data_IF_389823386505
#
_entry.id   IF_389823386505
#
_cell.length_a   1.000
_cell.length_b   1.000
_cell.length_c   1.000
_cell.angle_alpha   90.00
_cell.angle_beta   90.00
_cell.angle_gamma   90.00
#
_symmetry.space_group_name_H-M   'P 1'
#
loop_
_entity.id
_entity.type
_entity.pdbx_description
1 polymer ?
#
# COMPACT_ATOMS: atom_id res chain seq x y z
N UNK A 1 11.36 -15.40 -30.20
CA UNK A 1 10.49 -15.36 -29.59
C UNK A 1 8.88 -14.72 -29.46
N UNK A 2 8.31 -16.07 -30.07
CA UNK A 2 6.84 -15.89 -30.73
C UNK A 2 5.91 -16.10 -29.69
N UNK A 3 5.01 -15.05 -28.85
CA UNK A 3 3.53 -15.35 -28.46
C UNK A 3 3.18 -14.25 -27.53
N UNK A 4 2.99 -12.72 -28.42
CA UNK A 4 2.10 -12.37 -27.64
C UNK A 4 0.26 -12.66 -28.05
N UNK A 5 0.50 -13.92 -27.36
CA UNK A 5 -0.82 -14.88 -27.03
C UNK A 5 -2.08 -13.42 -26.80
N UNK A 6 -2.79 -13.81 -27.41
CA UNK A 6 -4.45 -13.16 -27.33
C UNK A 6 -4.49 -11.96 -26.50
N UNK A 7 -3.83 -10.52 -26.54
CA UNK A 7 -4.79 -9.32 -26.38
C UNK A 7 -6.48 -9.17 -26.27
N UNK A 8 -6.85 -9.76 -24.91
CA UNK A 8 -7.17 -9.49 -24.23
C UNK A 8 -7.45 -9.38 -22.77
N UNK A 9 -6.61 -8.78 -21.86
CA UNK A 9 -6.08 -8.67 -20.99
C UNK A 9 -7.09 -8.76 -19.97
N UNK A 10 -7.05 -9.63 -18.87
CA UNK A 10 -7.96 -10.04 -17.73
C UNK A 10 -7.96 -9.30 -16.67
N UNK A 11 -9.44 -8.94 -15.96
CA UNK A 11 -9.68 -8.64 -14.29
C UNK A 11 -9.08 -9.27 -14.09
N UNK A 12 -7.85 -8.92 -12.97
CA UNK A 12 -7.65 -9.97 -11.50
C UNK A 12 -8.02 -8.73 -10.26
N UNK A 13 -7.72 -9.86 -9.11
CA UNK A 13 -8.02 -9.29 -7.67
C UNK A 13 -6.68 -9.98 -7.08
N UNK A 14 -5.64 -9.15 -6.89
CA UNK A 14 -4.44 -9.27 -6.35
C UNK A 14 -4.33 -9.52 -4.63
N UNK A 15 -3.76 -10.37 -4.02
CA UNK A 15 -3.14 -10.12 -3.07
C UNK A 15 -1.86 -10.09 -2.71
N UNK A 16 -1.60 -9.21 -1.70
CA UNK A 16 -0.09 -8.74 -1.65
C UNK A 16 0.98 -10.27 -1.16
N UNK A 17 2.01 -10.09 -2.04
CA UNK A 17 3.00 -11.19 -1.63
C UNK A 17 4.42 -10.22 -0.94
N UNK A 18 3.94 -9.19 -0.11
CA UNK A 18 5.13 -8.64 0.50
C UNK A 18 5.25 -9.16 1.77
N UNK A 19 6.14 -9.09 2.51
CA UNK A 19 6.36 -9.42 3.83
C UNK A 19 5.73 -8.95 4.67
N UNK A 20 5.70 -9.03 5.76
CA UNK A 20 4.68 -8.56 6.89
C UNK A 20 5.78 -7.37 7.30
N UNK A 21 4.92 -5.70 7.56
CA UNK A 21 6.02 -4.48 7.44
C UNK A 21 6.13 -4.11 6.18
N UNK A 22 6.57 -4.42 5.12
CA UNK A 22 7.10 -4.43 4.20
C UNK A 22 5.67 -3.54 3.22
N UNK A 23 5.76 -2.39 2.77
CA UNK A 23 4.69 -2.31 2.14
C UNK A 23 4.93 -0.52 0.96
N UNK A 24 4.15 0.32 0.06
CA UNK A 24 4.49 0.70 -0.54
C UNK A 24 3.16 1.98 -0.12
N UNK A 25 3.70 3.59 -0.20
CA UNK A 25 2.47 4.27 -0.11
C UNK A 25 2.99 5.76 -1.05
N UNK A 26 1.85 6.21 -1.32
CA UNK A 26 2.04 7.60 -2.32
C UNK A 26 3.25 8.87 -1.89
N UNK A 27 3.90 9.56 -2.42
CA UNK A 27 4.28 10.81 -1.74
C UNK A 27 3.17 11.69 -1.23
N UNK A 28 2.80 11.95 -0.11
CA UNK A 28 2.00 12.95 0.57
C UNK A 28 1.59 13.99 0.37
N UNK A 29 0.68 14.53 -0.13
CA UNK A 29 0.58 15.64 -0.88
C UNK A 29 0.37 16.96 0.44
N UNK A 30 -0.13 16.75 1.54
CA UNK A 30 -0.03 17.56 2.50
C UNK A 30 1.26 17.28 3.64
N UNK A 31 1.39 18.24 4.03
CA UNK A 31 2.18 18.39 5.47
C UNK A 31 1.69 17.49 6.56
N UNK A 32 2.31 16.43 6.97
CA UNK A 32 1.81 15.51 8.05
C UNK A 32 3.08 15.74 8.69
N UNK A 33 2.67 15.38 10.18
CA UNK A 33 3.26 15.66 11.28
C UNK A 33 5.03 15.09 11.40
N UNK A 34 5.88 14.84 11.50
CA UNK A 34 6.76 14.10 12.10
C UNK A 34 6.62 13.17 12.87
N UNK A 35 7.19 12.12 12.71
CA UNK A 35 6.87 10.86 13.55
C UNK A 35 5.66 10.20 13.48
N UNK A 36 4.71 10.34 12.14
CA UNK A 36 3.50 9.60 11.93
C UNK A 36 4.13 8.52 11.80
N UNK A 37 2.90 7.50 12.07
CA UNK A 37 2.94 5.89 11.25
C UNK A 37 2.29 5.85 10.94
N UNK A 38 2.47 4.50 9.78
CA UNK A 38 2.00 4.07 8.77
C UNK A 38 0.90 3.59 8.79
N UNK A 39 -0.54 3.33 8.39
CA UNK A 39 -1.35 2.52 8.42
C UNK A 39 -1.36 1.62 7.21
N UNK A 40 -1.08 0.26 7.40
CA UNK A 40 -1.11 -0.18 6.26
C UNK A 40 -2.39 -1.51 5.62
N UNK A 41 -2.80 -1.49 5.33
CA UNK A 41 -3.74 -2.96 4.65
C UNK A 41 -2.61 -3.62 3.86
N UNK A 42 -2.92 -5.09 4.81
CA UNK A 42 -1.42 -5.97 4.38
C UNK A 42 -2.32 -6.88 3.69
N UNK A 43 -3.70 -6.50 2.84
CA UNK A 43 -4.22 -7.43 1.88
C UNK A 43 -3.34 -6.79 0.25
N UNK A 44 -3.47 -5.76 0.96
CA UNK A 44 -3.05 -5.03 -0.86
C UNK A 44 -1.13 -4.22 -0.45
N UNK A 45 -0.77 -4.55 0.89
CA UNK A 45 0.75 -4.11 0.43
C UNK A 45 0.23 -2.45 0.40
N UNK A 46 -0.29 -1.88 0.98
CA UNK A 46 -0.69 -0.35 0.49
C UNK A 46 -0.26 0.42 1.94
N UNK A 47 0.21 1.31 1.95
CA UNK A 47 -0.07 2.80 3.17
C UNK A 47 -1.51 3.21 2.89
N UNK A 48 -2.69 3.28 4.10
CA UNK A 48 -3.93 3.47 3.38
C UNK A 48 -4.17 4.98 4.50
N UNK A 49 -3.08 5.75 4.89
CA UNK A 49 -2.79 6.43 5.82
C UNK A 49 -1.92 6.95 6.99
N UNK A 50 -1.89 7.58 7.62
CA UNK A 50 -0.97 7.95 8.97
C UNK A 50 -1.93 8.33 10.46
N UNK A 51 -1.36 7.95 11.06
CA UNK A 51 -1.41 8.07 12.53
C UNK A 51 -0.62 9.38 13.23
N UNK A 52 -0.95 9.75 14.21
CA UNK A 52 -0.10 10.71 14.86
C UNK A 52 -0.71 10.92 15.98
N UNK A 53 0.06 11.00 17.16
CA UNK A 53 -0.62 10.85 18.29
C UNK A 53 -0.08 9.85 19.37
N UNK A 54 -0.50 10.48 20.74
CA UNK A 54 0.59 9.19 21.98
C UNK A 54 -0.63 9.20 22.99
N UNK A 55 -0.78 8.77 23.75
CA UNK A 55 -1.53 8.37 25.36
C UNK A 55 -2.97 8.03 24.61
N UNK A 56 -3.43 7.66 23.75
CA UNK A 56 -4.71 7.06 24.02
C UNK A 56 -5.74 8.81 23.02
N UNK A 57 -5.08 9.59 22.49
CA UNK A 57 -5.56 10.73 21.45
C UNK A 57 -4.42 9.90 20.11
N UNK A 58 -5.08 10.06 18.82
CA UNK A 58 -4.80 9.71 17.78
C UNK A 58 -4.89 10.68 16.79
N UNK A 59 -4.58 11.59 15.84
CA UNK A 59 -5.17 11.90 14.60
C UNK A 59 -4.40 11.17 13.46
N UNK A 60 -6.07 11.03 12.51
CA UNK A 60 -5.79 10.41 11.37
C UNK A 60 -5.72 11.05 10.08
N UNK A 61 -4.72 10.75 9.23
CA UNK A 61 -4.19 11.66 7.91
C UNK A 61 -4.73 10.33 7.29
N UNK A 62 -5.56 10.61 5.65
CA UNK A 62 -5.17 9.31 4.68
C UNK A 62 -4.06 9.57 4.04
N UNK A 63 -4.28 8.31 2.78
CA UNK A 63 -3.15 8.10 2.26
C UNK A 63 -2.24 9.24 1.28
N UNK A 64 -2.81 10.30 0.96
CA UNK A 64 -2.14 12.05 0.65
C UNK A 64 -1.82 12.61 1.57
N UNK A 65 -2.11 12.14 3.38
CA UNK A 65 -2.07 13.33 4.50
C UNK A 65 -3.01 14.42 4.65
N UNK A 66 -3.80 14.14 4.32
CA UNK A 66 -4.94 15.41 4.47
C UNK A 66 -5.54 14.35 5.69
N UNK A 67 -5.58 15.25 6.78
CA UNK A 67 -6.02 15.25 8.03
C UNK A 67 -7.46 14.48 7.44
N UNK A 68 -8.39 13.56 8.71
CA UNK A 68 -9.47 13.04 8.54
C UNK A 68 -10.25 13.11 9.58
N UNK A 69 -9.73 12.82 10.80
CA UNK A 69 -10.35 12.74 12.14
C UNK A 69 -9.62 12.24 13.52
N UNK A 70 -10.18 12.89 14.41
CA UNK A 70 -9.20 12.31 15.68
C UNK A 70 -9.82 10.92 16.36
N UNK A 71 -9.39 10.22 16.90
CA UNK A 71 -9.91 8.85 17.75
C UNK A 71 -9.15 9.29 19.08
N UNK A 72 -10.35 8.67 19.84
CA UNK A 72 -9.62 8.73 21.26
C UNK A 72 -9.91 7.34 22.31
N UNK A 73 -9.17 6.90 22.18
CA UNK A 73 -9.55 5.33 23.08
C UNK A 73 -10.69 5.65 24.51
N UNK A 74 -11.68 4.85 24.30
CA UNK A 74 -12.20 5.60 25.56
C UNK A 74 -11.73 4.21 26.84
N UNK A 75 -11.81 5.42 27.93
CA UNK A 75 -11.38 4.92 29.45
C UNK A 75 -11.61 3.55 29.84
N UNK A 76 -12.88 3.60 29.15
CA UNK A 76 -13.64 2.09 29.81
C UNK A 76 -13.21 0.83 29.10
N UNK A 77 -12.08 0.80 28.75
CA UNK A 77 -12.12 -0.32 27.34
C UNK A 77 -11.06 -1.44 28.26
N UNK A 78 -12.02 -2.78 28.67
CA UNK A 78 -11.47 -3.83 29.12
C UNK A 78 -10.97 -4.75 27.77
N UNK A 79 -9.60 -5.18 28.04
CA UNK A 79 -8.78 -5.63 26.86
C UNK A 79 -8.32 -4.97 25.81
N UNK A 80 -8.05 -3.99 26.15
CA UNK A 80 -7.03 -3.68 24.87
C UNK A 80 -5.69 -2.83 26.13
N UNK A 81 -4.48 -3.31 25.69
CA UNK A 81 -3.47 -2.81 26.51
C UNK A 81 -3.17 -1.47 26.32
N UNK A 82 -2.99 -0.57 26.46
CA UNK A 82 -2.17 0.62 26.48
C UNK A 82 -0.88 0.37 25.82
N UNK A 83 -0.16 -0.61 25.85
CA UNK A 83 1.20 -1.13 25.43
C UNK A 83 1.34 -1.95 24.31
N UNK A 84 -0.06 -2.25 23.73
CA UNK A 84 0.12 -2.81 22.00
C UNK A 84 -0.32 -1.66 21.57
N UNK A 85 0.07 -0.62 21.18
CA UNK A 85 -0.19 1.02 20.97
C UNK A 85 1.20 1.50 20.84
N UNK A 86 2.43 0.66 21.57
CA UNK A 86 3.53 1.34 22.32
C UNK A 86 4.88 1.13 21.32
N UNK A 87 5.13 0.48 20.40
CA UNK A 87 6.01 -0.52 19.41
C UNK A 87 5.92 -0.13 17.90
N UNK A 88 6.52 1.12 17.66
CA UNK A 88 6.77 1.37 16.38
C UNK A 88 7.80 0.72 15.23
N UNK A 89 7.15 0.52 14.29
CA UNK A 89 7.58 0.04 13.02
C UNK A 89 6.81 -0.42 11.87
N UNK A 90 5.95 0.34 11.81
CA UNK A 90 4.91 0.05 10.63
C UNK A 90 3.18 -0.36 11.41
N UNK A 91 2.57 0.71 11.31
CA UNK A 91 1.17 -0.50 12.17
C UNK A 91 0.61 -1.23 10.85
N UNK A 92 0.37 -2.66 11.17
CA UNK A 92 0.47 -3.72 10.57
C UNK A 92 -0.93 -3.90 11.25
N UNK A 93 -1.91 -4.48 10.14
CA UNK A 93 -3.60 -4.94 10.15
C UNK A 93 -3.63 -5.97 10.48
N UNK A 94 -3.32 -7.02 10.83
CA UNK A 94 -3.61 -8.64 11.01
C UNK A 94 -4.32 -8.60 12.24
N UNK A 95 -5.41 -9.99 11.55
CA UNK A 95 -6.23 -10.80 12.96
C UNK A 95 -5.61 -11.75 12.46
N UNK A 96 -4.40 -12.62 13.13
CA UNK A 96 -3.68 -13.38 13.05
C UNK A 96 -3.08 -13.88 14.18
N UNK A 97 -3.44 -14.48 15.29
CA UNK A 97 -2.49 -14.75 16.69
C UNK A 97 -1.69 -15.74 16.37
N UNK A 98 -0.11 -15.54 17.08
CA UNK A 98 1.36 -16.21 17.19
C UNK A 98 2.35 -15.56 18.02
N UNK A 99 2.75 -15.61 18.92
CA UNK A 99 3.49 -14.90 19.48
C UNK A 99 5.33 -15.54 19.63
N UNK A 100 6.18 -14.76 19.29
CA UNK A 100 7.39 -15.91 19.48
C UNK A 100 8.38 -15.15 20.74
N UNK A 101 9.31 -15.58 20.94
CA UNK A 101 9.63 -15.10 22.16
C UNK A 101 11.14 -15.08 22.30
N UNK A 102 11.81 -14.01 23.15
CA UNK A 102 13.50 -14.27 23.07
C UNK A 102 13.97 -13.49 24.45
N UNK A 103 14.65 -14.36 24.81
CA UNK A 103 15.41 -14.80 26.19
C UNK A 103 15.98 -13.45 26.15
N UNK A 104 16.50 -12.42 27.60
CA UNK A 104 17.39 -12.77 28.09
C UNK A 104 17.37 -11.47 29.69
N UNK A 105 17.51 -12.08 30.39
CA UNK A 105 17.60 -11.74 31.84
C UNK A 105 16.17 -11.46 33.03
N UNK A 106 16.05 -12.86 33.22
CA UNK A 106 15.12 -12.79 34.83
C UNK A 106 13.99 -12.72 35.11
N UNK A 107 13.23 -11.93 34.20
CA UNK A 107 12.14 -11.75 33.89
C UNK A 107 11.56 -11.33 32.46
N UNK A 108 10.65 -12.43 32.40
CA UNK A 108 9.70 -12.29 30.82
C UNK A 108 8.77 -11.64 30.75
N UNK A 109 9.08 -10.64 30.09
CA UNK A 109 8.33 -9.92 28.98
C UNK A 109 8.52 -10.13 27.55
N UNK A 110 7.25 -10.88 27.21
CA UNK A 110 7.13 -10.74 25.95
C UNK A 110 6.82 -9.44 25.02
N UNK A 111 7.89 -9.10 23.92
CA UNK A 111 7.96 -8.26 23.32
C UNK A 111 7.49 -8.41 21.62
N UNK A 112 6.13 -8.52 21.64
CA UNK A 112 5.35 -8.49 20.20
C UNK A 112 6.07 -7.57 19.46
N UNK A 113 6.36 -6.70 18.50
CA UNK A 113 6.21 -5.82 17.27
C UNK A 113 5.03 -6.07 16.91
N UNK A 114 4.06 -5.35 17.58
CA UNK A 114 3.07 -5.85 17.70
C UNK A 114 2.31 -4.10 17.20
N UNK A 115 1.71 -3.99 15.82
CA UNK A 115 1.48 -2.98 14.97
C UNK A 115 0.18 -2.65 15.90
N UNK A 116 -0.18 -1.49 16.19
CA UNK A 116 -1.73 -0.70 16.92
C UNK A 116 -2.62 -1.36 16.09
N UNK A 117 -3.45 -2.21 16.83
CA UNK A 117 -4.77 -2.56 16.51
C UNK A 117 -5.66 -1.52 16.53
N UNK A 118 -5.67 -0.64 14.93
CA UNK A 118 -6.71 0.42 14.94
C UNK A 118 -7.84 -0.17 15.02
N UNK A 119 -8.77 0.15 15.45
CA UNK A 119 -10.86 -0.08 15.57
C UNK A 119 -10.60 -0.65 13.49
N UNK A 120 -11.73 -1.59 13.32
CA UNK A 120 -11.55 -1.77 12.10
C UNK A 120 -12.65 -0.62 11.79
N UNK A 121 -13.44 0.14 12.21
CA UNK A 121 -13.80 1.16 11.90
C UNK A 121 -13.25 2.04 11.10
N UNK A 122 -11.88 2.59 11.62
CA UNK A 122 -10.85 3.26 11.06
C UNK A 122 -10.56 2.92 9.71
N UNK A 123 -10.00 1.41 9.77
CA UNK A 123 -9.17 0.88 8.53
C UNK A 123 -10.67 0.83 7.22
N UNK A 124 -11.38 0.59 7.81
CA UNK A 124 -12.79 0.18 6.55
C UNK A 124 -13.09 1.51 6.07
N UNK A 125 -13.32 2.74 7.35
CA UNK A 125 -13.66 4.07 6.54
C UNK A 125 -12.26 4.72 5.45
N UNK A 126 -10.85 4.42 5.87
CA UNK A 126 -9.79 4.89 5.12
C UNK A 126 -9.99 4.39 3.87
N UNK A 127 -10.60 3.12 3.84
CA UNK A 127 -10.70 1.87 2.31
C UNK A 127 -11.60 2.51 2.16
N UNK A 128 -13.06 2.38 2.33
CA UNK A 128 -13.97 3.32 1.80
C UNK A 128 -13.79 4.78 1.01
N UNK A 129 -13.12 5.28 1.89
CA UNK A 129 -12.48 6.68 1.15
C UNK A 129 -11.63 6.60 0.10
N UNK A 130 -11.16 5.80 0.35
CA UNK A 130 -10.25 4.98 -1.09
C UNK A 130 -10.85 4.78 -1.91
N UNK A 131 -11.60 3.57 -1.99
CA UNK A 131 -12.51 3.43 -3.13
C UNK A 131 -13.73 3.90 -3.80
N UNK A 132 -14.19 5.01 -3.22
CA UNK A 132 -14.82 6.48 -3.43
C UNK A 132 -14.10 7.46 -3.98
N UNK A 133 -12.49 8.07 -4.16
CA UNK A 133 -11.50 8.62 -4.57
C UNK A 133 -11.16 7.84 -5.47
N UNK A 134 -11.35 6.39 -5.37
CA UNK A 134 -11.06 5.47 -6.63
C UNK A 134 -12.12 5.39 -7.78
N UNK A 135 -12.47 6.70 -8.59
CA UNK A 135 -13.52 6.85 -9.59
C UNK A 135 -12.43 5.86 -11.10
N UNK A 136 -11.28 5.11 -10.48
CA UNK A 136 -10.85 3.59 -11.73
C UNK A 136 -12.08 3.06 -12.41
N UNK A 137 -11.69 2.99 -14.08
CA UNK A 137 -12.03 2.43 -14.89
C UNK A 137 -10.88 0.97 -14.77
N UNK A 138 -11.39 0.25 -14.21
CA UNK A 138 -10.85 -1.09 -13.82
C UNK A 138 -10.11 -1.53 -14.91
N UNK A 139 -8.63 -1.69 -14.92
CA UNK A 139 -7.67 -2.49 -15.75
C UNK A 139 -7.69 -3.20 -16.04
N UNK A 140 -7.51 -4.02 -17.17
CA UNK A 140 -7.29 -5.87 -17.72
C UNK A 140 -5.58 -5.68 -17.54
N UNK A 141 -4.79 -6.75 -16.84
CA UNK A 141 -3.60 -6.73 -17.10
C UNK A 141 -3.07 -8.06 -17.99
N UNK A 142 -2.42 -7.55 -18.35
CA UNK A 142 -1.70 -8.79 -19.83
C UNK A 142 -1.28 -9.95 -19.04
N UNK A 143 -0.94 -10.93 -19.44
CA UNK A 143 -0.27 -12.01 -18.70
C UNK A 143 1.01 -11.84 -17.66
N UNK A 144 1.78 -11.02 -18.68
CA UNK A 144 3.23 -10.66 -17.94
C UNK A 144 2.34 -9.67 -16.77
N UNK A 145 1.76 -8.62 -16.91
CA UNK A 145 1.89 -8.02 -15.99
C UNK A 145 1.05 -8.83 -14.87
N UNK A 146 0.43 -9.61 -14.76
CA UNK A 146 -0.77 -10.37 -13.71
C UNK A 146 0.42 -11.28 -13.09
N UNK A 147 1.70 -11.89 -13.86
CA UNK A 147 3.21 -13.23 -13.63
C UNK A 147 3.81 -12.17 -12.73
N UNK A 148 3.82 -10.49 -13.02
CA UNK A 148 4.67 -9.61 -11.99
C UNK A 148 4.29 -9.52 -10.81
N UNK A 149 2.89 -9.04 -10.80
CA UNK A 149 1.96 -9.03 -9.61
C UNK A 149 2.53 -10.10 -8.38
N UNK A 150 2.55 -11.09 -9.03
CA UNK A 150 2.35 -12.32 -8.22
C UNK A 150 4.53 -12.51 -7.60
N UNK A 151 4.97 -11.84 -8.44
CA UNK A 151 6.69 -11.83 -7.77
C UNK A 151 6.86 -11.06 -6.79
N UNK A 152 7.38 -11.04 -5.50
CA UNK A 152 7.53 -10.06 -4.57
C UNK A 152 8.46 -9.25 -4.68
N UNK A 153 9.22 -9.22 -5.60
CA UNK A 153 10.37 -8.58 -6.22
C UNK A 153 10.07 -6.88 -7.09
N UNK A 154 8.95 -7.64 -7.77
CA UNK A 154 8.48 -6.94 -8.68
C UNK A 154 6.60 -6.34 -8.60
N UNK A 155 6.30 -7.07 -7.08
CA UNK A 155 5.08 -6.21 -6.91
C UNK A 155 4.93 -4.33 -6.80
N UNK A 156 3.68 -4.27 -7.02
CA UNK A 156 3.02 -3.22 -6.61
C UNK A 156 1.56 -2.75 -6.51
N UNK A 157 1.17 -2.44 -5.69
CA UNK A 157 -0.43 -2.46 -5.08
C UNK A 157 -1.33 -1.86 -6.42
N UNK A 158 -2.56 -2.25 -7.33
CA UNK A 158 -2.87 -1.97 -7.71
C UNK A 158 -3.45 -0.76 -7.91
N UNK A 159 -3.75 0.09 -6.41
CA UNK A 159 -4.12 0.89 -6.71
C UNK A 159 -3.38 2.33 -6.70
N UNK A 160 -1.58 1.94 -6.48
CA UNK A 160 -0.56 2.83 -7.26
C UNK A 160 -0.81 2.71 -8.46
N UNK A 161 -0.21 1.67 -9.07
CA UNK A 161 -0.52 1.75 -10.59
C UNK A 161 -1.41 2.35 -11.11
N UNK A 162 -2.75 2.44 -10.98
CA UNK A 162 -4.24 3.36 -11.06
C UNK A 162 -3.70 4.52 -10.91
N UNK A 163 -2.76 4.86 -10.13
CA UNK A 163 -2.74 6.36 -9.54
C UNK A 163 -1.48 6.90 -10.85
N UNK A 164 -0.94 5.87 -11.01
CA UNK A 164 0.07 6.64 -11.90
C UNK A 164 -0.19 6.92 -13.60
N UNK A 165 -1.32 5.61 -13.44
CA UNK A 165 -1.78 5.94 -15.28
C UNK A 165 -2.26 7.30 -14.74
N UNK A 166 -3.36 7.75 -13.85
CA UNK A 166 -4.34 8.75 -13.90
C UNK A 166 -2.88 10.05 -13.60
N UNK A 167 -2.70 10.29 -12.52
CA UNK A 167 -1.35 11.43 -12.20
C UNK A 167 -0.18 11.59 -12.61
N UNK A 168 -0.03 10.41 -12.81
CA UNK A 168 1.91 10.58 -13.56
C UNK A 168 2.03 11.23 -14.52
N UNK A 169 3.09 11.29 -15.17
CA UNK A 169 3.59 12.27 -16.33
C UNK A 169 3.63 11.27 -17.10
N UNK A 170 2.93 11.48 -18.55
CA UNK A 170 2.72 10.51 -19.89
C UNK A 170 4.70 10.91 -20.24
N UNK A 171 5.29 9.88 -20.45
CA UNK A 171 7.09 9.83 -20.59
C UNK A 171 6.80 9.69 -21.91
N UNK A 172 6.27 8.65 -22.64
CA UNK A 172 6.44 7.80 -23.92
C UNK A 172 4.99 7.65 -24.74
N UNK A 173 5.49 7.88 -25.94
CA UNK A 173 4.06 6.45 -26.61
C UNK A 173 4.93 6.14 -27.70
N UNK A 174 4.36 4.83 -27.35
CA UNK A 174 5.15 3.55 -28.00
C UNK A 174 4.04 3.50 -29.45
N UNK A 175 4.32 3.74 -30.75
CA UNK A 175 3.65 2.52 -31.42
C UNK A 175 4.24 1.42 -32.04
N UNK A 176 3.49 0.39 -31.69
CA UNK A 176 4.36 -1.22 -32.53
C UNK A 176 4.18 -1.46 -34.22
N UNK A 177 5.05 -1.84 -34.62
CA UNK A 177 4.92 -2.40 -35.88
C UNK A 177 3.66 -2.67 -36.73
N UNK A 178 2.61 -3.02 -35.59
CA UNK A 178 1.07 -3.47 -35.73
C UNK A 178 0.11 -2.43 -35.81
N UNK A 179 0.78 -1.24 -35.26
CA UNK A 179 0.16 0.09 -35.47
C UNK A 179 -0.80 0.33 -33.68
N UNK A 180 -0.36 -0.69 -33.24
CA UNK A 180 -0.81 -0.58 -31.55
C UNK A 180 -0.19 0.73 -31.06
N UNK A 181 -1.09 1.58 -29.93
CA UNK A 181 -0.46 2.80 -29.29
C UNK A 181 -0.34 1.90 -27.69
N UNK A 182 0.81 2.41 -27.43
CA UNK A 182 0.86 2.32 -25.87
C UNK A 182 1.82 3.07 -24.89
N UNK A 183 1.06 3.84 -24.41
CA UNK A 183 1.79 5.22 -23.30
C UNK A 183 1.88 4.46 -22.25
N UNK A 184 3.48 5.72 -21.92
CA UNK A 184 4.16 5.43 -20.94
C UNK A 184 4.14 6.00 -19.80
N UNK A 185 3.33 6.05 -18.82
CA UNK A 185 3.19 6.71 -17.26
C UNK A 185 3.90 6.66 -16.73
N UNK A 186 4.84 7.37 -15.62
CA UNK A 186 5.50 7.43 -14.72
C UNK A 186 5.54 8.48 -13.87
N UNK A 187 5.38 7.87 -12.21
CA UNK A 187 5.29 8.68 -10.89
C UNK A 187 6.40 7.97 -9.65
N UNK A 188 7.22 8.92 -9.01
CA UNK A 188 7.99 8.65 -7.47
C UNK A 188 6.61 8.13 -6.74
N UNK A 189 7.09 7.42 -6.62
CA UNK A 189 6.32 6.55 -5.12
C UNK A 189 7.32 6.52 -4.38
N UNK A 190 6.79 5.52 -3.04
CA UNK A 190 7.78 5.32 -1.72
C UNK A 190 7.80 3.72 -1.57
N UNK A 191 8.45 3.10 -1.62
CA UNK A 191 8.76 2.07 -0.48
C UNK A 191 9.25 1.39 0.73
N UNK A 192 8.80 0.85 1.56
CA UNK A 192 9.00 0.61 2.29
C UNK A 192 9.35 -1.28 2.50
N UNK A 193 10.99 -1.21 3.19
CA UNK A 193 10.84 -2.79 3.58
C UNK A 193 11.54 -2.55 4.98
N UNK A 194 10.92 -3.58 5.75
CA UNK A 194 10.73 -4.15 7.57
C UNK A 194 12.38 -3.69 7.56
N UNK A 195 12.30 -3.42 8.84
CA UNK A 195 13.80 -2.84 9.19
C UNK A 195 14.38 -1.99 8.65
N UNK A 196 14.07 -1.80 6.79
CA UNK A 196 14.93 -0.09 6.30
C UNK A 196 14.17 1.17 6.72
N UNK A 197 14.49 1.55 5.53
CA UNK A 197 14.08 3.20 5.82
C UNK A 197 12.65 2.92 4.37
N UNK A 198 11.95 4.22 4.12
CA UNK A 198 11.19 4.45 2.99
C UNK A 198 11.97 5.07 2.15
N UNK A 199 12.38 4.32 0.97
CA UNK A 199 12.47 5.08 -0.35
C UNK A 199 11.75 5.35 -1.14
N UNK A 200 12.04 6.38 -1.78
CA UNK A 200 12.12 6.98 -3.41
C UNK A 200 12.11 6.17 -4.40
N UNK A 201 10.84 5.45 -5.17
CA UNK A 201 11.36 4.43 -6.30
C UNK A 201 10.52 5.40 -7.43
N UNK A 202 10.93 5.76 -8.43
CA UNK A 202 10.49 5.81 -9.76
C UNK A 202 9.94 4.84 -10.76
N UNK A 203 8.53 4.78 -10.49
CA UNK A 203 7.53 3.52 -10.89
C UNK A 203 6.96 4.02 -12.68
N UNK A 204 7.39 2.71 -13.38
CA UNK A 204 6.84 3.19 -14.76
C UNK A 204 5.77 2.41 -15.05
N UNK A 205 4.60 2.59 -15.20
CA UNK A 205 3.50 1.75 -16.10
C UNK A 205 3.04 1.67 -17.55
N UNK A 206 3.29 1.07 -18.06
CA UNK A 206 3.23 1.27 -19.78
C UNK A 206 1.74 0.21 -19.66
N UNK A 207 0.66 1.39 -20.89
CA UNK A 207 -0.53 0.55 -21.09
C UNK A 207 -0.71 0.42 -22.51
N UNK A 208 -1.45 -0.49 -22.85
CA UNK A 208 -2.77 -0.47 -24.12
C UNK A 208 -3.88 0.85 -23.97
N UNK A 209 -4.03 2.28 -24.22
CA UNK A 209 -4.92 2.69 -23.87
C UNK A 209 -5.72 2.93 -24.26
N UNK A 210 -6.12 2.38 -25.72
CA UNK A 210 -7.71 2.22 -26.43
C UNK A 210 -7.89 0.67 -25.51
N UNK A 211 -7.46 -0.29 -25.29
CA UNK A 211 -7.74 -1.42 -24.81
C UNK A 211 -7.92 -1.77 -23.28
N UNK A 212 -7.22 -0.61 -22.46
CA UNK A 212 -7.10 -0.31 -20.99
C UNK A 212 -6.71 -1.65 -20.49
N UNK A 213 -5.28 -2.30 -20.99
CA UNK A 213 -4.92 -3.39 -20.21
C UNK A 213 -3.08 -2.71 -20.12
N UNK A 214 -2.98 -2.60 -18.72
CA UNK A 214 -1.31 -2.56 -18.14
C UNK A 214 -0.63 -3.75 -18.76
N UNK A 215 -0.13 -3.61 -19.42
CA UNK A 215 1.00 -4.53 -20.28
C UNK A 215 2.45 -4.95 -19.53
N UNK A 216 2.56 -3.56 -18.59
CA UNK A 216 3.64 -4.16 -18.30
C UNK A 216 4.07 -2.78 -17.32
N UNK A 217 4.86 -2.82 -15.93
CA UNK A 217 5.43 -1.80 -15.15
C UNK A 217 6.98 -2.20 -14.26
N UNK A 218 7.58 -1.52 -13.89
CA UNK A 218 9.05 -1.36 -13.67
C UNK A 218 9.07 -0.15 -12.56
N UNK A 219 9.86 -0.36 -11.97
CA UNK A 219 10.64 0.64 -11.06
C UNK A 219 11.67 0.14 -10.25
#
# INVERSE_FOLDING_TARGET
>A
MSNFDKTDGQFHEFTSPLNEGDFFALPVESSVPEGVTPIIDESTGLCIGYLYGMNGVYHIYDINGHYQTVYEIPLESPLFDPLDLLLIGGVVAKLCGRTSLLMRGGATRAVSSGGVKLSMQIVSSLKNRLTLNSVATKMKYSPQAARAMSDRSRYVPDYILSKVIRNGRQTEVLIAASGEQFNKYSMTIKKHRYGGQLMDVYLNVIVDADKKIITEFNY
#
